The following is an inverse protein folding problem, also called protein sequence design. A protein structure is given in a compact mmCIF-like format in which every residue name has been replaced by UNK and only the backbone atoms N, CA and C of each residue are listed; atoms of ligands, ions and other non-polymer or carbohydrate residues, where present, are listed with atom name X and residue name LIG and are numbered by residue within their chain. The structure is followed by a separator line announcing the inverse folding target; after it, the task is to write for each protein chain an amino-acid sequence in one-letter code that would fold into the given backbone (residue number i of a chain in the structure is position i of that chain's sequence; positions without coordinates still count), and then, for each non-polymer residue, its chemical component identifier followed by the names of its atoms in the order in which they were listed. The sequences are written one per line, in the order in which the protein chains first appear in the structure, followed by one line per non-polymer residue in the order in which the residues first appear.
data_IF_954540503009
#
_entry.id   IF_954540503009
#
_cell.length_a   1.000
_cell.length_b   1.000
_cell.length_c   1.000
_cell.angle_alpha   90.00
_cell.angle_beta   90.00
_cell.angle_gamma   90.00
#
_symmetry.space_group_name_H-M   'P 1'
#
loop_
_entity.id
_entity.type
_entity.pdbx_description
1 polymer ?
#
# COMPACT_ATOMS: atom_id res chain seq x y z
N UNK A 1 -0.51 30.64 -13.53
CA UNK A 1 0.76 30.01 -14.36
C UNK A 1 -0.06 28.43 -14.48
N UNK A 2 -0.55 28.27 -15.73
CA UNK A 2 -1.14 27.43 -16.22
C UNK A 2 0.27 26.40 -16.36
N UNK A 3 0.64 25.48 -15.66
CA UNK A 3 2.22 24.37 -16.17
C UNK A 3 1.10 23.67 -17.16
N UNK A 4 1.33 23.83 -18.29
CA UNK A 4 0.15 22.47 -19.12
C UNK A 4 0.63 21.10 -19.26
N UNK A 5 1.56 21.05 -18.18
CA UNK A 5 2.15 19.26 -17.97
C UNK A 5 1.59 18.22 -17.83
N UNK A 6 0.37 18.42 -17.21
CA UNK A 6 -0.43 17.40 -16.91
C UNK A 6 -1.90 17.74 -16.76
N UNK A 7 -2.82 17.35 -17.01
CA UNK A 7 -4.40 17.66 -17.13
C UNK A 7 -5.03 17.55 -15.27
N UNK A 8 -5.36 19.01 -14.92
CA UNK A 8 -5.78 18.60 -13.31
C UNK A 8 -6.86 18.29 -13.34
N UNK A 9 -7.58 17.67 -14.05
CA UNK A 9 -9.21 17.47 -14.09
C UNK A 9 -9.70 16.98 -15.16
N UNK A 10 -10.47 15.60 -15.37
CA UNK A 10 -11.12 15.06 -16.60
C UNK A 10 -11.16 13.94 -16.20
N UNK A 11 -11.67 13.17 -16.90
CA UNK A 11 -11.99 11.61 -16.47
C UNK A 11 -11.77 10.82 -18.14
N UNK A 12 -10.72 11.66 -19.01
CA UNK A 12 -10.71 11.31 -20.55
C UNK A 12 -9.21 10.90 -20.76
N UNK A 13 -8.79 10.55 -19.61
CA UNK A 13 -6.80 9.43 -20.50
C UNK A 13 -6.41 9.25 -19.09
N UNK A 14 -5.55 7.86 -19.01
CA UNK A 14 -4.48 7.23 -18.09
C UNK A 14 -3.81 8.45 -17.41
N UNK A 15 -3.29 9.14 -18.19
CA UNK A 15 -2.50 10.72 -17.47
C UNK A 15 -3.20 11.66 -16.61
N UNK A 16 -4.58 11.26 -16.36
CA UNK A 16 -5.07 12.14 -15.42
C UNK A 16 -5.17 11.59 -14.13
N UNK A 17 -4.80 10.41 -14.04
CA UNK A 17 -4.67 9.42 -12.96
C UNK A 17 -3.16 9.53 -11.94
N UNK A 18 -2.39 10.18 -13.12
CA UNK A 18 -0.99 9.85 -12.59
C UNK A 18 -0.78 11.35 -11.22
N UNK A 19 -1.10 12.12 -11.53
CA UNK A 19 -1.52 13.33 -10.71
C UNK A 19 -1.84 12.78 -9.28
N UNK A 20 -3.17 12.47 -9.59
CA UNK A 20 -4.06 12.08 -8.33
C UNK A 20 -3.35 10.69 -7.34
N UNK A 21 -2.85 9.90 -8.18
CA UNK A 21 -1.98 8.53 -7.72
C UNK A 21 -0.80 8.87 -7.30
N UNK A 22 0.14 10.11 -7.55
CA UNK A 22 1.30 10.21 -7.00
C UNK A 22 1.16 11.19 -5.78
N UNK A 23 -0.13 11.98 -5.62
CA UNK A 23 -0.45 13.00 -4.35
C UNK A 23 -0.84 12.08 -3.46
N UNK A 24 -1.68 11.31 -3.69
CA UNK A 24 -2.01 10.05 -2.85
C UNK A 24 -0.59 8.91 -2.17
N UNK A 25 -0.16 8.49 -3.08
CA UNK A 25 1.11 7.46 -2.69
C UNK A 25 2.22 8.21 -2.23
N UNK A 26 2.52 9.52 -2.60
CA UNK A 26 3.61 10.20 -2.19
C UNK A 26 3.64 9.95 -0.67
N UNK A 27 3.00 9.92 0.46
CA UNK A 27 3.15 9.99 1.84
C UNK A 27 3.31 8.33 2.05
N UNK A 28 2.57 7.59 1.79
CA UNK A 28 2.55 6.05 1.74
C UNK A 28 4.20 5.71 1.11
N UNK A 29 4.52 6.11 0.24
CA UNK A 29 6.04 5.47 -0.27
C UNK A 29 6.89 5.97 0.62
N UNK A 30 6.53 6.93 1.52
CA UNK A 30 7.33 7.78 1.77
C UNK A 30 8.02 6.84 2.97
N UNK A 31 6.86 6.38 3.30
CA UNK A 31 6.35 5.75 4.68
C UNK A 31 7.33 4.19 4.08
N UNK A 32 6.72 3.37 3.99
CA UNK A 32 7.25 2.38 3.33
C UNK A 32 8.63 2.15 2.55
N UNK A 33 9.15 3.28 2.12
CA UNK A 33 10.71 3.34 1.71
C UNK A 33 11.19 3.80 2.62
N UNK A 34 11.04 4.41 3.93
CA UNK A 34 11.77 4.30 5.29
C UNK A 34 11.87 3.21 5.65
N UNK A 35 10.57 2.55 5.72
CA UNK A 35 10.34 1.20 6.49
C UNK A 35 11.26 0.03 6.01
N UNK A 36 11.24 -0.36 4.90
CA UNK A 36 12.01 -1.02 3.86
C UNK A 36 13.41 -0.50 3.96
N UNK A 37 13.85 0.70 4.09
CA UNK A 37 15.63 1.12 4.73
C UNK A 37 15.80 0.35 5.99
N UNK A 38 15.05 0.47 7.33
CA UNK A 38 14.88 0.29 8.26
C UNK A 38 15.36 -1.35 8.65
N UNK A 39 14.65 -1.65 8.14
CA UNK A 39 14.24 -3.58 7.78
C UNK A 39 15.49 -4.28 7.34
N UNK A 40 16.04 -3.33 6.15
CA UNK A 40 17.10 -4.35 5.59
C UNK A 40 18.46 -3.97 6.18
N UNK A 41 18.21 -2.64 7.09
CA UNK A 41 19.60 -2.28 7.54
C UNK A 41 19.31 -3.48 9.22
N UNK A 42 18.57 -3.51 9.73
CA UNK A 42 18.17 -4.39 10.97
C UNK A 42 18.89 -5.83 10.54
N UNK A 43 18.05 -6.34 9.29
CA UNK A 43 18.81 -7.91 8.75
C UNK A 43 19.87 -7.95 8.35
N UNK A 44 20.30 -7.26 7.20
CA UNK A 44 21.80 -7.01 7.34
C UNK A 44 23.15 -7.15 8.22
N UNK A 45 22.33 -6.81 9.15
CA UNK A 45 23.43 -7.07 10.91
C UNK A 45 23.05 -8.76 11.41
N UNK A 46 22.44 -9.89 10.86
CA UNK A 46 22.18 -10.44 11.77
C UNK A 46 23.09 -11.69 11.29
N UNK A 47 23.57 -12.36 12.90
CA UNK A 47 24.20 -13.01 12.47
C UNK A 47 24.38 -14.90 11.40
N UNK A 48 23.12 -14.97 10.66
CA UNK A 48 23.19 -15.43 9.30
C UNK A 48 23.53 -15.06 7.93
N UNK A 49 23.29 -13.91 8.13
CA UNK A 49 23.92 -12.42 7.29
C UNK A 49 25.64 -12.91 6.70
N UNK A 50 25.81 -12.52 7.66
CA UNK A 50 27.00 -12.76 7.92
C UNK A 50 28.34 -14.11 8.07
N UNK A 51 27.55 -15.32 8.33
CA UNK A 51 27.48 -16.81 7.80
C UNK A 51 27.33 -16.88 6.69
N UNK A 52 26.64 -16.59 5.65
CA UNK A 52 26.27 -16.26 4.41
C UNK A 52 27.75 -15.74 3.93
N UNK A 53 27.98 -14.54 3.99
CA UNK A 53 29.26 -13.92 3.32
C UNK A 53 30.38 -14.92 3.87
N UNK A 54 30.96 -15.11 5.22
CA UNK A 54 31.72 -15.95 5.44
C UNK A 54 31.99 -17.36 4.55
N UNK A 55 30.74 -17.90 3.84
CA UNK A 55 29.92 -19.03 3.24
C UNK A 55 30.68 -18.28 1.57
N UNK A 56 31.30 -17.15 1.36
CA UNK A 56 31.77 -16.81 -0.01
C UNK A 56 30.60 -16.66 -1.12
N UNK A 57 29.22 -16.27 -0.26
CA UNK A 57 28.08 -15.68 -1.42
C UNK A 57 28.19 -14.57 -2.07
N UNK A 58 27.97 -14.59 -3.21
CA UNK A 58 27.45 -12.76 -3.91
C UNK A 58 26.62 -12.30 -3.27
N UNK A 59 26.84 -10.93 -2.55
CA UNK A 59 26.38 -9.98 -2.17
C UNK A 59 24.61 -9.86 -2.22
N UNK A 60 24.24 -10.21 -4.15
CA UNK A 60 23.18 -9.83 -4.44
C UNK A 60 22.51 -11.05 -4.62
N UNK A 61 22.82 -12.15 -3.56
CA UNK A 61 22.14 -13.58 -3.35
C UNK A 61 21.69 -13.23 -2.15
N UNK A 62 22.58 -12.71 -1.15
CA UNK A 62 22.56 -12.58 0.34
C UNK A 62 21.48 -11.09 0.24
N UNK A 63 21.47 -9.50 -0.46
CA UNK A 63 20.70 -9.07 -0.49
C UNK A 63 18.65 -9.41 -1.04
N UNK A 64 19.00 -10.24 -2.26
CA UNK A 64 17.84 -10.88 -3.03
C UNK A 64 17.10 -11.81 -2.21
N UNK A 65 17.64 -13.03 -2.00
CA UNK A 65 17.39 -14.25 -1.27
C UNK A 65 17.18 -13.93 0.22
N UNK A 66 18.23 -13.52 0.82
CA UNK A 66 18.03 -13.48 2.70
C UNK A 66 17.66 -12.44 3.01
N UNK A 67 18.34 -11.39 2.59
CA UNK A 67 17.80 -10.01 3.28
C UNK A 67 16.51 -9.74 3.02
N UNK A 68 15.92 -9.76 1.62
CA UNK A 68 14.67 -9.13 1.03
C UNK A 68 13.53 -9.83 1.37
N UNK A 69 13.80 -10.99 1.85
CA UNK A 69 12.54 -11.99 1.94
C UNK A 69 12.00 -11.95 3.54
N UNK A 70 12.76 -12.11 4.10
CA UNK A 70 13.48 -11.67 5.88
C UNK A 70 12.41 -10.04 5.81
N UNK A 71 13.04 -9.06 5.14
CA UNK A 71 12.53 -7.94 5.42
C UNK A 71 10.91 -7.59 4.78
N UNK A 72 10.65 -8.26 4.19
CA UNK A 72 9.07 -7.96 3.43
C UNK A 72 7.94 -8.70 4.56
N UNK A 73 8.16 -9.15 5.51
CA UNK A 73 7.57 -9.54 6.40
C UNK A 73 6.79 -8.30 7.09
N UNK A 74 8.08 -7.57 7.79
CA UNK A 74 7.52 -6.43 8.10
C UNK A 74 6.91 -5.24 7.12
N UNK A 75 7.55 -5.05 6.06
CA UNK A 75 6.78 -3.81 4.99
C UNK A 75 5.78 -4.51 4.59
N UNK A 76 5.00 -5.71 4.47
CA UNK A 76 4.00 -5.75 4.32
C UNK A 76 2.90 -5.56 5.06
N UNK A 77 3.05 -5.77 6.32
CA UNK A 77 2.23 -5.16 7.40
C UNK A 77 1.93 -3.70 7.48
N UNK A 78 2.96 -2.60 7.38
CA UNK A 78 2.75 -1.30 6.82
C UNK A 78 2.12 -0.65 5.40
N UNK A 79 2.47 -1.83 4.53
CA UNK A 79 1.73 -1.52 3.07
C UNK A 79 -0.29 -2.07 3.55
N UNK A 80 -0.09 -2.84 4.31
CA UNK A 80 -1.85 -3.14 4.75
C UNK A 80 -2.33 -1.52 5.38
N UNK A 81 -1.38 -1.79 6.47
CA UNK A 81 -1.84 0.03 7.32
C UNK A 81 -2.06 0.87 6.78
N UNK A 82 -1.15 0.73 5.41
CA UNK A 82 -1.46 2.02 4.36
C UNK A 82 -2.59 2.35 3.74
N UNK A 83 -2.44 0.94 3.08
CA UNK A 83 -3.99 0.88 2.34
C UNK A 83 -4.86 1.44 3.06
N UNK A 84 -5.13 1.25 4.13
CA UNK A 84 -6.46 1.80 4.97
C UNK A 84 -6.49 3.45 5.07
N UNK A 85 -5.14 3.89 5.47
CA UNK A 85 -4.86 5.29 5.23
C UNK A 85 -5.30 6.09 4.07
N UNK A 86 -4.80 5.21 2.85
CA UNK A 86 -5.21 5.41 1.66
C UNK A 86 -6.40 5.50 1.35
N UNK A 87 -7.37 4.70 1.71
CA UNK A 87 -9.00 4.53 1.67
C UNK A 87 -9.39 6.14 1.88
N UNK A 88 -8.81 6.71 3.44
CA UNK A 88 -9.45 7.65 3.88
C UNK A 88 -8.84 9.06 3.32
N UNK A 89 -7.37 9.42 2.62
CA UNK A 89 -6.92 9.62 1.36
C UNK A 89 -7.60 10.23 0.21
N UNK A 90 -8.43 9.49 -0.09
CA UNK A 90 -9.10 9.07 -1.26
C UNK A 90 -10.01 9.73 -1.33
N UNK A 91 -11.40 10.28 -0.21
CA UNK A 91 -11.91 10.80 0.07
C UNK A 91 -11.26 12.70 -0.59
N UNK A 92 -10.56 12.95 0.20
CA UNK A 92 -9.83 14.54 -0.09
C UNK A 92 -9.46 14.54 -1.06
N UNK A 93 -8.69 13.41 -1.69
CA UNK A 93 -8.26 13.95 -3.40
C UNK A 93 -9.05 13.66 -4.60
N UNK A 94 -10.86 12.83 -4.29
CA UNK A 94 -11.53 12.71 -5.21
C UNK A 94 -12.26 14.33 -4.94
N UNK A 95 -12.28 14.54 -4.12
CA UNK A 95 -13.09 16.08 -3.85
C UNK A 95 -12.08 17.35 -4.72
N UNK A 96 -10.98 17.03 -4.62
CA UNK A 96 -10.01 18.21 -4.75
C UNK A 96 -9.97 18.13 -6.46
N UNK A 97 -9.46 17.01 -7.06
CA UNK A 97 -9.30 16.71 -8.30
C UNK A 97 -10.54 16.34 -8.66
N UNK A 98 -11.78 16.43 -8.30
CA UNK A 98 -13.44 16.60 -8.93
C UNK A 98 -13.06 15.08 -9.53
N UNK A 99 -12.61 13.61 -9.18
CA UNK A 99 -12.73 12.71 -9.60
C UNK A 99 -13.91 11.70 -9.19
N UNK A 100 -14.83 11.34 -10.27
CA UNK A 100 -15.88 10.60 -9.32
C UNK A 100 -15.74 9.30 -9.06
N UNK A 101 -15.58 9.38 -7.49
CA UNK A 101 -14.90 8.19 -6.56
C UNK A 101 -15.87 7.98 -5.37
N UNK A 102 -15.73 6.59 -4.67
CA UNK A 102 -16.55 6.30 -3.83
C UNK A 102 -16.30 7.22 -2.36
N UNK A 103 -15.51 7.55 -2.39
CA UNK A 103 -15.42 8.54 -1.46
C UNK A 103 -16.23 9.68 -0.78
N UNK A 104 -16.00 10.44 -2.67
CA UNK A 104 -17.02 11.85 -2.58
C UNK A 104 -18.25 11.23 -2.30
N UNK A 105 -18.85 10.10 -2.81
CA UNK A 105 -19.97 9.72 -3.21
C UNK A 105 -20.73 9.46 -1.45
N UNK A 106 -19.97 8.59 -0.97
CA UNK A 106 -20.42 8.51 0.18
C UNK A 106 -20.56 9.61 1.28
N UNK A 107 -19.69 10.96 0.91
CA UNK A 107 -19.52 12.20 1.83
C UNK A 107 -21.23 13.23 1.29
N UNK A 108 -20.98 13.13 -0.30
CA UNK A 108 -22.40 13.48 -0.81
C UNK A 108 -23.53 12.72 -0.01
N UNK A 109 -23.63 11.53 0.03
CA UNK A 109 -24.77 10.64 0.83
C UNK A 109 -25.13 11.64 1.88
N UNK A 110 -23.68 11.34 2.64
CA UNK A 110 -24.06 11.65 3.85
C UNK A 110 -24.86 12.98 4.57
N UNK A 111 -24.21 13.71 3.52
CA UNK A 111 -24.86 15.52 3.43
C UNK A 111 -26.05 15.08 2.94
N UNK A 112 -26.52 14.46 1.83
CA UNK A 112 -28.34 14.52 1.90
C UNK A 112 -29.10 13.58 2.32
N UNK A 113 -28.08 12.75 3.61
CA UNK A 113 -29.00 11.47 4.48
C UNK A 113 -29.40 10.53 3.85
N UNK A 114 -28.90 10.16 2.92
CA UNK A 114 -29.26 9.18 1.83
C UNK A 114 -28.68 7.86 2.34
N UNK A 115 -29.57 7.30 3.22
CA UNK A 115 -28.81 6.35 4.01
C UNK A 115 -28.61 5.01 3.51
N UNK A 116 -29.40 4.80 2.52
CA UNK A 116 -29.45 3.59 1.41
C UNK A 116 -27.97 3.60 0.93
N UNK A 117 -27.46 4.84 0.43
CA UNK A 117 -26.92 5.04 -0.60
C UNK A 117 -25.06 5.21 0.38
N UNK A 118 -25.02 5.28 1.97
CA UNK A 118 -24.23 5.58 2.83
C UNK A 118 -23.69 3.95 2.99
N UNK A 119 -25.39 3.07 3.21
CA UNK A 119 -24.71 1.67 3.69
C UNK A 119 -24.02 0.77 2.53
N UNK A 120 -24.70 0.95 1.23
CA UNK A 120 -24.21 0.75 0.32
C UNK A 120 -22.33 1.00 -0.10
N UNK A 121 -22.28 2.22 -0.54
CA UNK A 121 -21.02 2.78 -0.43
C UNK A 121 -20.18 1.73 0.57
N UNK A 122 -20.56 2.16 1.99
CA UNK A 122 -19.51 1.43 3.33
C UNK A 122 -19.49 -0.09 2.72
N UNK A 123 -20.82 -0.46 2.37
CA UNK A 123 -20.20 -2.16 2.43
C UNK A 123 -19.84 -2.69 1.41
N UNK A 124 -19.67 -1.69 0.22
CA UNK A 124 -18.57 -1.98 -0.81
C UNK A 124 -16.88 -1.97 -0.39
N UNK A 125 -16.75 -0.62 0.18
CA UNK A 125 -15.39 -0.35 0.79
C UNK A 125 -15.07 -1.03 1.39
N UNK A 126 -15.73 -1.63 2.60
CA UNK A 126 -15.76 -2.82 3.64
C UNK A 126 -15.53 -4.25 2.68
N UNK A 127 -16.00 -4.89 1.73
CA UNK A 127 -15.69 -5.99 1.37
C UNK A 127 -14.47 -5.66 0.31
N UNK A 128 -14.22 -4.82 -0.27
CA UNK A 128 -12.78 -4.49 -0.79
C UNK A 128 -11.63 -4.67 0.39
N UNK A 129 -11.89 -3.46 1.22
CA UNK A 129 -10.62 -3.45 2.18
C UNK A 129 -10.48 -4.91 2.94
N UNK A 130 -11.82 -5.69 3.16
CA UNK A 130 -11.67 -7.37 3.55
C UNK A 130 -10.93 -8.14 2.21
N UNK A 131 -11.35 -7.99 1.43
CA UNK A 131 -10.09 -8.63 -0.24
C UNK A 131 -8.89 -8.10 0.21
N UNK A 132 -8.52 -6.92 0.07
CA UNK A 132 -7.01 -6.59 0.37
C UNK A 132 -6.43 -7.11 1.36
N UNK A 133 -7.13 -7.22 2.86
CA UNK A 133 -6.39 -8.05 3.67
C UNK A 133 -6.26 -9.36 3.53
N UNK A 134 -7.62 -10.25 3.12
CA UNK A 134 -7.24 -11.65 2.39
C UNK A 134 -6.10 -11.68 1.55
N UNK A 135 -5.57 -10.82 1.03
CA UNK A 135 -4.75 -10.99 -0.40
C UNK A 135 -3.69 -10.76 0.81
N UNK A 136 -3.37 -9.80 1.35
CA UNK A 136 -2.34 -9.70 2.50
C UNK A 136 -1.53 -11.29 3.11
N UNK A 137 -2.63 -11.42 4.01
CA UNK A 137 -2.56 -12.87 4.92
C UNK A 137 -1.79 -13.60 4.00
N UNK A 138 -2.46 -14.32 2.66
CA UNK A 138 -2.23 -14.98 1.63
C UNK A 138 -0.63 -14.75 1.38
N UNK A 139 -0.46 -13.51 1.04
CA UNK A 139 1.59 -13.14 0.66
C UNK A 139 1.78 -13.27 1.87
N UNK A 140 1.41 -12.98 3.22
CA UNK A 140 2.44 -13.52 4.46
C UNK A 140 2.66 -14.81 4.39
N UNK A 141 1.56 -15.95 4.32
CA UNK A 141 1.71 -17.21 3.81
C UNK A 141 2.78 -17.78 3.24
N UNK A 142 3.07 -17.40 2.40
CA UNK A 142 3.94 -17.60 1.03
C UNK A 142 5.48 -17.27 1.41
N UNK A 143 5.63 -16.13 1.92
CA UNK A 143 6.75 -15.42 2.09
C UNK A 143 7.63 -16.27 3.80
N UNK A 144 6.42 -16.25 4.55
CA UNK A 144 6.97 -16.90 5.83
C UNK A 144 6.94 -18.85 6.43
N UNK A 145 7.80 -19.36 5.51
CA UNK A 145 7.83 -20.97 5.99
C UNK A 145 7.47 -21.56 7.22
N UNK A 146 7.93 -20.97 8.31
CA UNK A 146 7.52 -20.87 9.88
C UNK A 146 6.48 -20.78 10.57
N UNK A 147 5.22 -20.60 9.47
CA UNK A 147 4.08 -21.12 9.50
C UNK A 147 3.82 -22.28 9.35
N UNK A 148 4.61 -23.04 10.63
CA UNK A 148 4.40 -24.90 10.70
C UNK A 148 2.94 -24.37 11.59
N UNK A 149 1.64 -24.55 11.00
CA UNK A 149 0.67 -24.41 12.42
C UNK A 149 1.23 -25.60 13.42
N UNK A 150 1.68 -24.92 14.70
CA UNK A 150 2.26 -25.79 15.61
C UNK A 150 0.75 -27.05 16.24
N UNK A 151 0.67 -28.13 15.80
CA UNK A 151 -0.39 -28.82 16.18
C UNK A 151 0.12 -29.33 17.42
#
# INVERSE_FOLDING_TARGET
VYLGILPATGTGSFLHLILPGFALAGNSLAIIARMTRSSMLEILRQDYITTAEAKGLPERVIIWKHGLRNALIPIITIIALQFGYLLGGAVLTETVFVYPGLGRLLVDAISRRDYPVVQASILLIVVLFVMINFIVDIVYTYLDPKIKYER
#
